data_IF_227467453693
#
_entry.id   IF_227467453693
#
_cell.length_a   1.000
_cell.length_b   1.000
_cell.length_c   1.000
_cell.angle_alpha   90.00
_cell.angle_beta   90.00
_cell.angle_gamma   90.00
#
_symmetry.space_group_name_H-M   'P 1'
#
loop_
_entity.id
_entity.type
_entity.pdbx_description
1 polymer ?
#
# COMPACT_ATOMS: atom_id res chain seq x y z
N UNK A 1 -3.83 -11.61 4.44
CA UNK A 1 -3.97 -10.25 2.78
C UNK A 1 -2.38 -10.32 2.43
N UNK A 2 -2.02 -10.01 1.34
CA UNK A 2 -0.70 -10.77 0.67
C UNK A 2 0.45 -8.93 1.01
N UNK A 3 1.59 -9.37 1.15
CA UNK A 3 2.62 -8.35 1.74
C UNK A 3 2.40 -7.03 0.57
N UNK A 4 1.83 -7.02 -0.50
CA UNK A 4 2.16 -5.83 -1.13
C UNK A 4 1.10 -5.18 -0.81
N UNK A 5 -0.23 -5.53 -0.67
CA UNK A 5 -1.67 -4.77 -0.22
C UNK A 5 -1.49 -4.82 1.50
N UNK A 6 -0.69 -5.25 1.64
CA UNK A 6 -0.28 -4.82 3.55
C UNK A 6 0.66 -3.33 3.40
N UNK A 7 1.47 -3.54 2.49
CA UNK A 7 2.67 -2.33 2.30
C UNK A 7 1.66 -1.48 1.68
N UNK A 8 0.87 -1.57 0.66
CA UNK A 8 -0.24 -0.59 0.54
C UNK A 8 -0.70 0.15 0.84
N UNK A 9 -1.88 -0.26 2.35
CA UNK A 9 -2.31 0.26 3.26
C UNK A 9 -1.77 1.25 4.47
N UNK A 10 -0.54 0.58 5.04
CA UNK A 10 0.35 1.01 5.14
C UNK A 10 1.11 2.54 5.10
N UNK A 11 0.93 2.54 3.52
CA UNK A 11 1.58 3.63 3.23
C UNK A 11 0.23 4.45 2.99
N UNK A 12 -0.45 4.27 2.35
CA UNK A 12 -2.04 4.79 2.40
C UNK A 12 -2.58 5.12 4.13
N UNK A 13 -2.24 4.90 5.22
CA UNK A 13 -3.38 5.26 6.49
C UNK A 13 -2.06 6.12 6.60
N UNK A 14 -1.17 5.75 6.81
CA UNK A 14 0.05 6.81 7.72
C UNK A 14 0.01 8.19 6.83
N UNK A 15 0.14 8.14 5.51
CA UNK A 15 -0.15 9.07 4.28
C UNK A 15 1.69 8.99 4.03
N UNK A 16 2.07 8.30 3.82
CA UNK A 16 3.59 8.28 3.91
C UNK A 16 3.84 8.43 2.24
N UNK A 17 4.74 9.86 2.38
CA UNK A 17 5.15 10.14 0.87
C UNK A 17 5.91 9.06 0.07
N UNK A 18 5.75 8.16 -0.90
CA UNK A 18 6.61 7.90 -1.76
C UNK A 18 7.71 8.25 -1.86
N UNK A 19 8.39 9.69 -2.00
CA UNK A 19 9.49 10.43 -2.20
C UNK A 19 10.67 10.14 -1.39
N UNK A 20 9.58 10.85 -0.52
CA UNK A 20 10.32 10.49 1.05
C UNK A 20 10.98 8.95 1.58
N UNK A 21 9.76 7.63 1.60
CA UNK A 21 10.34 6.54 1.63
C UNK A 21 11.09 5.94 0.94
N UNK A 22 11.43 6.48 -0.56
CA UNK A 22 12.65 6.33 -0.96
C UNK A 22 13.78 7.09 -0.94
N UNK A 23 14.10 8.14 -0.70
CA UNK A 23 15.42 8.48 0.26
C UNK A 23 15.60 8.03 1.39
N UNK A 24 15.02 8.13 2.23
CA UNK A 24 15.50 7.08 3.48
C UNK A 24 16.11 5.60 3.22
N UNK A 25 15.41 5.28 2.28
CA UNK A 25 14.94 3.60 1.97
C UNK A 25 16.55 3.28 1.05
N UNK A 26 16.68 4.01 0.45
CA UNK A 26 17.53 4.26 -0.67
C UNK A 26 17.42 3.44 -2.22
N UNK A 27 15.82 3.29 -1.85
CA UNK A 27 14.85 2.87 -2.97
C UNK A 27 14.25 3.87 -3.82
N UNK A 28 14.45 3.69 -5.24
CA UNK A 28 13.84 4.92 -5.90
C UNK A 28 12.30 4.51 -6.00
N UNK A 29 11.91 6.09 -5.78
CA UNK A 29 10.61 6.41 -5.45
C UNK A 29 9.53 5.45 -6.73
N UNK A 30 9.81 5.30 -7.68
CA UNK A 30 8.98 4.70 -9.18
C UNK A 30 8.85 3.00 -8.62
N UNK A 31 10.37 2.78 -8.21
CA UNK A 31 9.98 1.28 -7.59
C UNK A 31 8.63 0.87 -6.43
N UNK A 32 8.37 1.29 -6.02
CA UNK A 32 8.11 1.74 -4.36
C UNK A 32 6.46 1.76 -5.06
N UNK A 33 6.43 2.57 -5.88
CA UNK A 33 5.14 3.19 -6.66
C UNK A 33 4.25 2.27 -7.65
N UNK A 34 5.14 1.69 -8.40
CA UNK A 34 5.09 0.33 -9.39
C UNK A 34 4.79 -0.94 -7.97
N UNK A 35 5.37 -1.27 -7.27
CA UNK A 35 5.23 -2.08 -6.28
C UNK A 35 3.79 -1.72 -5.90
N UNK A 36 3.47 -0.39 -5.41
CA UNK A 36 1.97 -0.65 -4.62
C UNK A 36 1.14 -0.67 -5.88
N UNK A 37 1.12 -0.31 -6.61
CA UNK A 37 0.34 -0.40 -8.03
C UNK A 37 -0.29 -1.90 -8.45
N UNK A 38 0.71 -2.66 -8.05
CA UNK A 38 1.10 -3.96 -8.89
C UNK A 38 1.74 -4.16 -10.10
N UNK A 39 2.10 -3.29 -11.12
CA UNK A 39 3.45 -3.04 -11.62
C UNK A 39 4.61 -3.69 -11.95
N UNK A 40 5.31 -3.77 -10.55
CA UNK A 40 5.94 -4.26 -10.75
C UNK A 40 6.15 -5.40 -9.00
N UNK A 41 7.13 -6.00 -8.90
CA UNK A 41 7.48 -7.00 -7.42
C UNK A 41 8.92 -6.04 -7.14
N UNK A 42 8.86 -6.50 -6.03
CA UNK A 42 10.32 -5.02 -4.76
C UNK A 42 10.90 -6.85 -4.97
N UNK A 43 12.34 -6.66 -5.28
CA UNK A 43 13.52 -7.24 -4.61
C UNK A 43 13.32 -7.81 -2.92
N UNK A 44 14.29 -8.63 -2.72
CA UNK A 44 13.37 -8.81 -1.09
C UNK A 44 13.99 -7.87 -0.25
N UNK A 45 15.50 -7.49 -0.49
CA UNK A 45 16.50 -6.26 -0.60
C UNK A 45 15.93 -4.91 -0.35
N UNK A 46 15.22 -5.16 -1.57
CA UNK A 46 14.53 -3.27 -1.13
C UNK A 46 13.23 -3.27 -0.67
N UNK A 47 12.34 -4.74 -0.49
CA UNK A 47 11.22 -4.04 0.11
C UNK A 47 12.13 -4.29 1.42
N UNK A 48 13.06 -5.13 2.09
CA UNK A 48 13.43 -5.33 3.51
C UNK A 48 14.21 -3.44 3.95
N UNK A 49 14.61 -3.31 2.94
CA UNK A 49 15.25 -1.18 2.91
C UNK A 49 14.42 -0.31 2.85
N UNK A 50 12.92 -0.60 2.37
CA UNK A 50 11.56 0.44 2.41
C UNK A 50 11.15 -0.13 4.18
N UNK A 51 10.57 -1.74 4.52
CA UNK A 51 10.18 -2.05 5.79
C UNK A 51 10.92 -1.24 6.83
N UNK A 52 12.42 -1.30 6.91
CA UNK A 52 13.08 -1.13 7.94
C UNK A 52 13.17 0.72 8.18
N UNK A 53 12.57 1.24 7.54
CA UNK A 53 12.41 2.86 7.51
C UNK A 53 10.97 3.20 7.81
N UNK A 54 10.28 2.02 8.21
CA UNK A 54 8.72 2.32 8.47
C UNK A 54 9.14 2.66 10.20
N UNK A 55 7.88 3.36 10.18
CA UNK A 55 8.37 3.47 12.59
C UNK A 55 7.68 2.34 12.63
N UNK A 56 8.08 2.23 13.79
CA UNK A 56 7.58 0.96 14.91
C UNK A 56 6.18 0.31 15.00
N UNK A 57 5.31 1.50 14.59
CA UNK A 57 4.07 1.69 14.83
C UNK A 57 3.68 1.21 13.57
N UNK A 58 4.35 1.89 12.32
CA UNK A 58 3.68 1.32 10.55
C UNK A 58 4.07 -0.35 10.62
N UNK A 59 5.05 -0.82 11.26
CA UNK A 59 5.51 -2.34 11.26
C UNK A 59 4.92 -3.24 11.80
N UNK A 60 4.55 -2.36 12.84
CA UNK A 60 3.31 -3.20 13.90
C UNK A 60 1.75 -3.39 12.53
N UNK A 61 1.23 -2.38 12.44
CA UNK A 61 -0.04 -1.85 11.86
C UNK A 61 0.34 -2.99 10.05
N UNK A 62 1.63 -3.23 9.70
CA UNK A 62 2.15 -4.09 8.97
C UNK A 62 1.93 -5.64 9.26
N UNK A 63 2.82 -5.57 10.18
CA UNK A 63 2.36 -7.11 10.85
C UNK A 63 0.89 -8.02 11.08
N UNK A 64 -0.09 -7.08 11.63
CA UNK A 64 -1.73 -7.24 11.90
C UNK A 64 -1.89 -7.16 10.62
N UNK A 65 -1.64 -7.20 9.60
CA UNK A 65 -2.81 -7.53 8.30
C UNK A 65 -2.35 -8.24 7.56
N UNK A 66 -0.52 -8.70 7.93
CA UNK A 66 -0.52 -10.16 7.46
C UNK A 66 -0.98 -11.21 8.49
N UNK A 67 -0.89 -11.11 9.27
CA UNK A 67 -1.21 -12.39 10.08
C UNK A 67 -2.67 -12.69 10.55
N UNK A 68 -3.26 -11.30 9.86
CA UNK A 68 -4.96 -11.16 10.41
C UNK A 68 -5.08 -10.62 11.79
N UNK A 69 -4.21 -10.82 12.78
CA UNK A 69 -4.54 -10.21 13.89
C UNK A 69 -4.87 -8.87 14.25
N UNK A 70 -5.81 -8.58 14.12
CA UNK A 70 -6.48 -7.37 13.95
C UNK A 70 -6.53 -6.83 15.39
N UNK A 71 -6.22 -7.94 16.83
CA UNK A 71 -6.38 -7.05 18.02
C UNK A 71 -5.52 -6.27 18.52
N UNK A 72 -4.21 -6.42 17.89
CA UNK A 72 -2.84 -5.96 18.48
C UNK A 72 -2.91 -3.83 17.65
N UNK A 73 -4.35 -4.05 16.75
CA UNK A 73 -4.57 -2.83 16.00
C UNK A 73 -5.54 -1.77 17.18
N UNK A 74 -5.81 -2.27 17.93
CA UNK A 74 -6.76 -1.27 18.96
C UNK A 74 -6.45 0.00 19.65
N UNK A 75 -4.81 0.38 19.95
CA UNK A 75 -4.39 1.44 20.26
C UNK A 75 -3.77 2.16 18.96
N UNK A 76 -3.81 1.42 17.84
CA UNK A 76 -3.42 2.07 16.56
C UNK A 76 -4.61 2.99 15.63
N UNK A 77 -4.39 4.02 15.25
CA UNK A 77 -5.48 4.41 14.51
C UNK A 77 -6.40 3.60 13.38
N UNK A 78 -7.86 3.56 14.06
CA UNK A 78 -8.39 2.45 13.71
C UNK A 78 -8.89 2.50 11.99
N UNK A 79 -8.49 1.87 11.34
CA UNK A 79 -9.15 2.33 9.67
C UNK A 79 -10.05 2.49 10.24
N UNK A 80 -10.40 4.27 9.14
CA UNK A 80 -11.87 4.25 9.11
C UNK A 80 -12.11 3.84 7.52
N UNK A 81 -12.36 2.81 7.49
CA UNK A 81 -13.43 1.59 6.56
C UNK A 81 -14.57 1.92 6.35
N UNK A 82 -14.18 2.81 5.57
CA UNK A 82 -15.79 3.45 4.77
C UNK A 82 -16.33 2.37 4.32
N UNK A 83 -16.99 1.35 5.02
CA UNK A 83 -17.69 0.24 4.12
C UNK A 83 -18.21 1.02 2.89
N UNK A 84 -17.65 0.58 1.93
CA UNK A 84 -18.42 0.97 0.65
C UNK A 84 -19.21 -0.26 0.24
N UNK A 85 -20.65 -0.08 0.98
CA UNK A 85 -21.71 -0.99 1.07
C UNK A 85 -21.62 -1.33 -0.51
N UNK A 86 -22.57 -3.93 -0.56
CA UNK A 86 -22.42 -4.04 -1.66
C UNK A 86 -23.29 -3.30 -2.20
N UNK A 87 -23.06 -2.97 -4.33
CA UNK A 87 -23.60 -3.41 -4.96
C UNK A 87 -23.18 -4.18 -6.02
N UNK A 88 -23.61 -4.54 -6.60
CA UNK A 88 -23.13 -6.13 -7.77
C UNK A 88 -23.26 -5.05 -9.28
N UNK A 89 -22.91 -5.23 -10.67
CA UNK A 89 -21.83 -4.78 -11.45
C UNK A 89 -22.66 -4.06 -12.27
N UNK A 90 -22.14 -3.27 -12.98
CA UNK A 90 -23.03 -2.62 -14.15
C UNK A 90 -21.66 -2.00 -15.12
N UNK A 91 -21.35 -3.31 -15.72
CA UNK A 91 -20.61 -2.89 -17.11
C UNK A 91 -21.03 -1.87 -17.92
N UNK A 92 -20.10 -1.35 -18.28
CA UNK A 92 -20.23 0.10 -19.37
C UNK A 92 -18.87 0.36 -20.03
N UNK A 93 -19.10 -0.41 -21.15
CA UNK A 93 -18.12 -0.39 -21.82
C UNK A 93 -18.44 0.95 -22.71
N UNK A 94 -17.92 1.95 -22.82
CA UNK A 94 -17.45 3.07 -23.48
C UNK A 94 -15.78 3.40 -23.69
N UNK A 95 -15.62 2.84 -24.86
CA UNK A 95 -14.53 3.03 -25.49
C UNK A 95 -14.20 4.83 -25.75
N UNK A 96 -13.43 5.23 -25.69
CA UNK A 96 -13.35 6.79 -26.46
C UNK A 96 -11.66 7.31 -26.12
N UNK A 97 -11.19 7.15 -27.20
CA UNK A 97 -10.15 7.95 -27.98
C UNK A 97 -8.60 8.12 -27.70
N UNK A 98 -8.14 7.55 -27.92
CA UNK A 98 -6.77 7.94 -28.50
C UNK A 98 -6.50 8.29 -29.30
N UNK A 99 -7.13 10.05 -29.82
CA UNK A 99 -6.90 10.32 -31.13
C UNK A 99 -5.34 11.09 -30.76
N UNK A 100 -4.76 10.81 -31.79
CA UNK A 100 -3.36 11.98 -31.88
C UNK A 100 -3.74 13.44 -32.36
N UNK A 101 -2.94 14.40 -31.33
CA UNK A 101 -2.21 15.31 -32.21
C UNK A 101 -0.80 15.88 -31.01
#
# INVERSE_FOLDING_TARGET
>A
MDFREAMRRVIFEFRLVQKELGRLSGVHPNNISAFCRGGRSLSLENFQAVFRVLSREQQRYFFALVTGDVELAGDLPVPVIRQVGNQDPKVNVEEDLCESR
#
